data_IF_543688231111
#
_entry.id   IF_543688231111
#
_cell.length_a   1.000
_cell.length_b   1.000
_cell.length_c   1.000
_cell.angle_alpha   90.00
_cell.angle_beta   90.00
_cell.angle_gamma   90.00
#
_symmetry.space_group_name_H-M   'P 1'
#
loop_
_entity.id
_entity.type
_entity.pdbx_description
1 polymer ?
#
# COMPACT_ATOMS: atom_id res chain seq x y z
N UNK A 1 -30.51 3.68 -1.28
CA UNK A 1 -30.90 4.17 -1.93
C UNK A 1 -29.74 3.50 -3.27
N UNK A 2 -29.82 2.94 -4.21
CA UNK A 2 -29.25 1.99 -5.30
C UNK A 2 -28.13 3.01 -6.04
N UNK A 3 -29.08 4.17 -6.39
CA UNK A 3 -28.56 5.54 -7.13
C UNK A 3 -27.36 5.85 -6.22
N UNK A 4 -26.92 6.28 -5.12
CA UNK A 4 -26.55 6.34 -3.60
C UNK A 4 -25.49 6.00 -3.91
N UNK A 5 -25.88 4.26 -4.01
CA UNK A 5 -24.65 3.39 -3.74
C UNK A 5 -23.73 2.90 -4.85
N UNK A 6 -24.71 3.33 -5.98
CA UNK A 6 -23.06 3.14 -7.29
C UNK A 6 -22.79 4.16 -7.26
N UNK A 7 -23.15 5.56 -7.23
CA UNK A 7 -21.95 6.66 -6.65
C UNK A 7 -20.99 6.60 -5.73
N UNK A 8 -21.44 5.75 -4.55
CA UNK A 8 -20.18 5.44 -4.05
C UNK A 8 -19.11 4.60 -4.54
N UNK A 9 -19.58 3.59 -5.22
CA UNK A 9 -18.86 2.96 -5.62
C UNK A 9 -17.98 3.26 -6.57
N UNK A 10 -18.45 4.22 -7.57
CA UNK A 10 -17.43 5.02 -9.05
C UNK A 10 -16.50 5.85 -7.77
N UNK A 11 -16.58 5.83 -6.73
CA UNK A 11 -15.69 6.82 -6.07
C UNK A 11 -14.29 5.97 -5.64
N UNK A 12 -14.07 4.47 -6.31
CA UNK A 12 -13.23 4.09 -5.39
C UNK A 12 -11.93 4.42 -5.72
N UNK A 13 -11.40 5.20 -5.30
CA UNK A 13 -10.01 5.78 -5.09
C UNK A 13 -9.41 5.42 -3.45
N UNK A 14 -8.38 5.33 -3.13
CA UNK A 14 -7.72 4.68 -1.61
C UNK A 14 -8.09 5.68 -0.78
N UNK A 15 -8.21 7.03 -0.88
CA UNK A 15 -8.47 8.42 -0.26
C UNK A 15 -10.03 8.31 0.40
N UNK A 16 -10.76 8.22 -0.52
CA UNK A 16 -12.38 8.29 -0.61
C UNK A 16 -12.63 6.31 0.14
N UNK A 17 -12.03 5.40 0.13
CA UNK A 17 -12.14 4.25 0.60
C UNK A 17 -11.23 4.14 2.38
N UNK A 18 -10.68 5.27 1.97
CA UNK A 18 -9.82 5.29 3.83
C UNK A 18 -11.04 5.91 4.48
N UNK A 19 -11.71 7.26 4.23
CA UNK A 19 -12.71 7.96 4.80
C UNK A 19 -13.99 7.62 5.07
N UNK A 20 -14.39 7.04 3.96
CA UNK A 20 -15.91 6.30 4.26
C UNK A 20 -16.05 5.04 3.60
N UNK A 21 -15.35 3.97 4.30
CA UNK A 21 -14.96 2.24 4.34
C UNK A 21 -16.52 1.76 4.61
N UNK A 22 -17.58 2.28 5.75
CA UNK A 22 -18.17 1.55 6.66
C UNK A 22 -19.56 1.95 5.03
N UNK A 23 -19.05 2.98 4.73
CA UNK A 23 -20.34 3.36 3.51
C UNK A 23 -19.99 3.02 2.28
N UNK A 24 -18.76 2.56 1.86
CA UNK A 24 -18.84 1.71 0.60
C UNK A 24 -19.15 0.13 1.16
N UNK A 25 -18.81 -0.17 2.14
CA UNK A 25 -19.25 -1.79 2.29
C UNK A 25 -20.88 -1.18 2.49
N UNK A 26 -21.17 -0.82 2.99
CA UNK A 26 -23.05 -0.84 2.86
C UNK A 26 -23.24 -0.73 1.78
N UNK A 27 -22.75 0.22 0.69
CA UNK A 27 -22.94 0.48 -1.04
C UNK A 27 -23.02 -0.75 -1.56
N UNK A 28 -22.02 -1.51 -1.28
CA UNK A 28 -21.59 -3.00 -1.91
C UNK A 28 -22.70 -4.18 -1.43
N UNK A 29 -22.75 -3.90 -0.01
CA UNK A 29 -23.97 -4.90 0.39
C UNK A 29 -25.39 -4.48 -0.57
N UNK A 30 -25.79 -3.34 -0.63
CA UNK A 30 -27.01 -2.68 -1.34
C UNK A 30 -27.14 -3.28 -2.74
N UNK A 31 -26.10 -3.68 -2.96
CA UNK A 31 -25.73 -3.65 -5.19
C UNK A 31 -25.82 -5.20 -4.71
N UNK A 32 -25.22 -6.16 -4.14
CA UNK A 32 -24.73 -7.41 -3.92
C UNK A 32 -24.95 -7.74 -2.66
N UNK A 33 -26.68 -8.19 -2.55
CA UNK A 33 -26.87 -8.83 -0.64
C UNK A 33 -25.58 -9.92 -0.16
N UNK A 34 -25.04 -10.54 -1.28
CA UNK A 34 -24.73 -11.66 -0.86
C UNK A 34 -22.95 -11.31 -0.87
N UNK A 35 -22.55 -10.09 -0.54
CA UNK A 35 -21.02 -9.62 -0.26
C UNK A 35 -20.40 -9.98 0.74
N UNK A 36 -19.11 -10.37 1.19
CA UNK A 36 -18.48 -10.92 2.30
C UNK A 36 -17.08 -9.75 1.89
N UNK A 37 -16.73 -9.03 2.68
CA UNK A 37 -15.40 -8.16 3.09
C UNK A 37 -14.39 -8.91 2.90
N UNK A 38 -14.26 -10.45 3.73
CA UNK A 38 -13.43 -11.35 3.31
C UNK A 38 -12.86 -11.83 1.96
N UNK A 39 -14.23 -11.26 0.80
CA UNK A 39 -13.84 -12.14 -0.42
C UNK A 39 -12.93 -11.54 -1.00
N UNK A 40 -13.53 -9.12 -0.70
CA UNK A 40 -12.42 -8.26 -1.50
C UNK A 40 -11.03 -8.48 -1.55
N UNK A 41 -10.39 -7.76 -1.93
CA UNK A 41 -8.80 -7.92 -1.96
C UNK A 41 -8.16 -7.33 -0.32
N UNK A 42 -7.25 -7.68 -0.27
CA UNK A 42 -6.92 -7.47 0.89
C UNK A 42 -5.44 -7.55 1.18
N UNK A 43 -4.60 -5.98 1.30
CA UNK A 43 -3.85 -6.21 1.46
C UNK A 43 -2.99 -6.37 3.25
N UNK A 44 -1.79 -6.98 2.30
CA UNK A 44 -1.24 -7.72 3.90
C UNK A 44 0.44 -7.43 3.55
N UNK A 45 1.04 -7.28 4.53
CA UNK A 45 2.52 -6.89 4.51
C UNK A 45 2.94 -7.51 5.94
N UNK A 46 4.32 -8.01 6.00
CA UNK A 46 4.73 -8.63 6.85
C UNK A 46 5.19 -8.15 8.10
N UNK A 47 5.70 -6.66 8.15
CA UNK A 47 5.60 -5.60 8.90
C UNK A 47 5.79 -3.85 8.57
N UNK A 48 5.18 -3.40 9.71
CA UNK A 48 4.97 -1.83 9.13
C UNK A 48 5.93 -1.17 9.11
N UNK A 49 6.67 -1.51 9.71
CA UNK A 49 8.34 -1.08 9.88
C UNK A 49 9.38 -1.72 9.28
N UNK A 50 10.17 -1.27 9.00
CA UNK A 50 11.46 -0.94 7.62
C UNK A 50 12.74 -0.95 8.45
N UNK A 51 13.70 -1.65 9.20
CA UNK A 51 14.98 -1.14 9.73
C UNK A 51 15.81 -1.37 8.98
N UNK A 52 16.91 -0.02 8.44
CA UNK A 52 17.51 -0.52 7.99
C UNK A 52 18.86 -0.16 8.80
N UNK A 53 19.89 -1.08 8.89
CA UNK A 53 21.39 -1.46 9.65
C UNK A 53 22.24 -0.75 8.08
N UNK A 54 23.43 -0.19 9.11
CA UNK A 54 24.59 -0.22 8.52
C UNK A 54 24.78 0.56 6.70
N UNK A 55 24.10 1.73 7.42
CA UNK A 55 24.05 2.62 5.79
C UNK A 55 25.09 3.80 6.28
N UNK A 56 25.93 3.93 4.97
CA UNK A 56 26.72 5.17 5.27
C UNK A 56 26.08 5.97 4.15
N UNK A 57 26.75 7.14 4.88
CA UNK A 57 26.15 8.75 3.97
C UNK A 57 26.55 8.47 1.95
N UNK A 58 25.56 8.23 1.46
CA UNK A 58 26.29 8.34 -0.09
C UNK A 58 26.16 7.22 -0.24
N UNK A 59 25.84 6.21 0.24
CA UNK A 59 25.83 4.76 0.08
C UNK A 59 24.03 4.53 -0.68
N UNK A 60 24.21 3.61 -1.62
CA UNK A 60 22.92 3.16 -1.96
C UNK A 60 22.41 1.57 -1.25
N UNK A 61 21.32 2.46 -0.26
CA UNK A 61 20.93 0.68 0.04
C UNK A 61 19.51 0.03 -0.29
N UNK A 62 19.15 -1.41 -0.97
CA UNK A 62 18.08 -1.99 -1.47
C UNK A 62 17.04 -2.58 -0.32
N UNK A 63 16.46 -2.17 -0.42
CA UNK A 63 15.67 -3.15 0.41
C UNK A 63 14.05 -3.66 -0.34
N UNK A 64 13.43 -4.57 0.53
CA UNK A 64 12.11 -5.39 -0.47
C UNK A 64 10.89 -5.16 0.68
N UNK A 65 9.76 -4.92 0.36
CA UNK A 65 9.23 -4.93 0.87
C UNK A 65 7.66 -6.05 0.05
N UNK A 66 7.54 -7.23 0.95
CA UNK A 66 6.79 -8.12 0.39
C UNK A 66 5.15 -7.86 0.38
N UNK A 67 4.50 -7.69 -0.55
CA UNK A 67 3.30 -7.50 -0.66
C UNK A 67 2.22 -8.46 -1.03
N UNK A 68 1.36 -8.99 0.25
CA UNK A 68 0.29 -9.80 -0.28
C UNK A 68 -1.12 -9.92 -0.30
N UNK A 69 -1.87 -10.71 -0.86
CA UNK A 69 -3.29 -10.34 -1.40
C UNK A 69 -3.96 -11.64 -0.62
N UNK A 70 -4.09 -11.40 0.87
CA UNK A 70 -4.93 -12.41 1.12
C UNK A 70 -6.54 -12.48 1.07
N UNK A 71 -7.26 -12.07 0.09
CA UNK A 71 -8.38 -11.59 -0.26
C UNK A 71 -8.73 -13.10 -1.47
N UNK A 72 -10.21 -12.78 -2.31
CA UNK A 72 -10.53 -13.50 -3.38
C UNK A 72 -10.47 -12.77 -4.53
N UNK A 73 -10.00 -11.47 -4.90
CA UNK A 73 -9.96 -10.79 -5.47
C UNK A 73 -8.76 -9.89 -5.63
N UNK A 74 -8.49 -10.06 -7.50
CA UNK A 74 -6.74 -9.22 -7.73
C UNK A 74 -6.97 -7.94 -6.26
N UNK A 75 -5.69 -7.76 -6.15
CA UNK A 75 -5.13 -6.51 -5.19
C UNK A 75 -4.64 -5.62 -6.33
N UNK A 76 -5.44 -4.63 -6.73
CA UNK A 76 -4.50 -3.21 -7.59
C UNK A 76 -3.93 -2.16 -7.01
N UNK A 77 -2.75 -2.20 -6.85
CA UNK A 77 -1.71 -1.29 -6.29
C UNK A 77 -1.58 -0.38 -7.35
N UNK A 78 -2.31 1.07 -6.51
CA UNK A 78 -2.36 2.12 -7.64
C UNK A 78 -0.96 2.90 -8.06
N UNK A 79 -0.64 3.41 -6.85
CA UNK A 79 0.56 4.11 -6.52
C UNK A 79 1.04 4.25 -5.37
N UNK A 80 2.40 4.16 -5.34
CA UNK A 80 3.67 4.09 -4.16
C UNK A 80 4.08 5.35 -3.98
N UNK A 81 3.89 6.04 -2.97
CA UNK A 81 4.81 7.51 -2.28
C UNK A 81 5.53 7.24 -1.46
N UNK A 82 6.86 7.87 -1.56
CA UNK A 82 7.65 7.95 -0.56
C UNK A 82 8.21 9.52 0.16
N UNK A 83 8.10 9.46 1.33
CA UNK A 83 8.30 11.42 1.58
C UNK A 83 9.21 11.88 1.53
N UNK A 84 10.48 11.19 0.87
CA UNK A 84 11.20 12.04 0.54
C UNK A 84 12.15 11.59 -1.04
N UNK A 85 12.63 12.39 -2.07
CA UNK A 85 13.30 11.66 -2.52
C UNK A 85 14.63 10.73 -2.58
N UNK A 86 15.15 10.40 -1.53
CA UNK A 86 16.06 9.65 -0.57
C UNK A 86 15.60 8.20 -0.44
N UNK A 87 13.92 8.08 -1.01
CA UNK A 87 13.84 6.54 -1.52
C UNK A 87 12.96 6.66 -2.71
N UNK A 88 13.31 5.86 -3.73
CA UNK A 88 13.02 5.22 -4.57
C UNK A 88 12.58 3.87 -4.93
N UNK A 89 11.88 3.75 -6.27
CA UNK A 89 11.26 2.21 -6.26
C UNK A 89 12.55 2.47 -7.49
N UNK A 90 12.81 0.64 -7.21
CA UNK A 90 13.71 0.51 -8.31
C UNK A 90 12.36 -0.11 -9.17
N UNK A 91 11.46 -0.68 -9.26
CA UNK A 91 10.69 -1.17 -10.29
C UNK A 91 10.08 -0.31 -11.03
N UNK A 92 9.99 0.61 -12.09
CA UNK A 92 9.45 1.74 -12.45
C UNK A 92 7.95 0.91 -13.15
N UNK A 93 7.02 0.02 -12.83
CA UNK A 93 5.60 -0.26 -12.82
C UNK A 93 4.79 0.62 -12.24
N UNK A 94 4.01 1.56 -13.18
CA UNK A 94 3.29 2.34 -12.60
C UNK A 94 1.86 1.39 -11.84
N UNK A 95 1.60 0.24 -11.74
CA UNK A 95 0.67 -0.32 -11.47
C UNK A 95 0.93 -1.67 -11.15
N UNK A 96 0.79 -2.54 -10.22
CA UNK A 96 0.94 -3.69 -9.72
C UNK A 96 -0.71 -4.24 -9.22
N UNK A 97 -0.45 -5.72 -10.13
CA UNK A 97 -1.80 -6.23 -9.62
C UNK A 97 -1.42 -7.96 -8.76
N UNK A 98 -1.96 -8.28 -7.73
CA UNK A 98 -1.82 -9.23 -7.24
C UNK A 98 -3.18 -10.17 -7.39
N UNK A 99 -2.49 -11.10 -7.82
CA UNK A 99 -3.29 -12.40 -7.81
C UNK A 99 -3.66 -12.60 -6.21
N UNK A 100 -5.32 -13.35 -6.08
CA UNK A 100 -5.69 -14.20 -4.89
C UNK A 100 -4.72 -15.01 -4.32
N UNK A 101 -4.42 -14.88 -3.24
CA UNK A 101 -3.62 -15.46 -2.29
C UNK A 101 -1.83 -15.74 -3.10
N UNK A 102 -1.96 -14.67 -3.44
CA UNK A 102 -0.42 -14.75 -4.33
C UNK A 102 0.51 -12.83 -3.31
N UNK A 103 1.63 -12.78 -3.98
CA UNK A 103 2.34 -12.18 -3.46
C UNK A 103 3.06 -11.23 -4.76
N UNK A 104 3.71 -9.76 -4.22
CA UNK A 104 4.51 -9.23 -5.10
C UNK A 104 5.78 -8.43 -3.85
N UNK A 105 6.62 -8.81 -4.89
CA UNK A 105 7.67 -8.53 -4.19
C UNK A 105 8.31 -6.67 -4.67
N UNK A 106 7.91 -5.68 -3.48
CA UNK A 106 8.28 -4.48 -4.21
C UNK A 106 9.93 -3.74 -4.04
N UNK A 107 10.43 -3.63 -4.52
CA UNK A 107 12.17 -3.17 -4.46
C UNK A 107 12.15 -1.95 -4.42
N UNK A 108 12.96 -1.05 -3.25
CA UNK A 108 13.23 0.50 -3.08
C UNK A 108 14.74 0.57 -2.91
N UNK A 109 15.26 1.71 -3.21
CA UNK A 109 16.34 2.25 -2.73
C UNK A 109 16.49 3.54 -2.06
N UNK A 110 17.12 3.25 -1.09
CA UNK A 110 17.25 4.38 0.31
C UNK A 110 18.93 5.33 0.01
N UNK A 111 19.21 6.23 -0.03
CA UNK A 111 20.44 6.64 0.02
C UNK A 111 20.32 8.02 0.51
N UNK A 112 20.97 8.40 1.28
CA UNK A 112 21.39 9.58 2.17
C UNK A 112 22.15 10.18 2.21
N UNK A 113 22.38 11.68 2.01
CA UNK A 113 23.06 12.29 1.97
C UNK A 113 24.01 12.87 3.68
N UNK A 114 23.24 12.92 4.50
CA UNK A 114 23.34 12.74 5.85
C UNK A 114 23.13 11.99 7.11
N UNK A 115 24.04 12.11 7.98
CA UNK A 115 24.38 11.30 9.04
C UNK A 115 23.43 11.19 9.68
N UNK A 116 23.05 10.33 11.48
CA UNK A 116 21.93 10.44 11.79
C UNK A 116 21.18 9.51 11.95
N UNK A 117 20.10 9.09 12.79
CA UNK A 117 19.14 8.89 12.62
C UNK A 117 17.81 9.54 11.76
N UNK A 118 17.50 8.52 10.51
CA UNK A 118 16.21 9.23 10.06
C UNK A 118 14.95 8.18 10.11
N UNK A 119 14.00 8.60 9.81
CA UNK A 119 12.48 8.17 9.51
C UNK A 119 11.95 8.90 8.13
N UNK A 120 11.58 7.68 7.54
CA UNK A 120 10.76 7.87 6.13
C UNK A 120 9.77 7.21 5.95
N UNK A 121 8.61 7.72 5.02
CA UNK A 121 7.37 7.22 5.24
C UNK A 121 7.31 6.61 3.65
N UNK A 122 6.37 5.50 3.63
CA UNK A 122 6.19 4.72 2.12
C UNK A 122 4.50 4.86 2.31
N UNK A 123 3.76 5.49 1.35
CA UNK A 123 2.21 5.22 1.10
C UNK A 123 1.80 4.51 0.29
N UNK A 124 1.15 3.23 -0.15
CA UNK A 124 0.72 2.24 -0.81
C UNK A 124 -0.31 2.45 -0.59
N UNK A 125 -1.27 2.75 -1.61
CA UNK A 125 -2.24 2.68 -2.45
C UNK A 125 -2.84 2.07 -3.40
N UNK A 126 -4.21 1.17 -2.54
CA UNK A 126 -4.72 0.14 -3.77
C UNK A 126 -6.22 0.10 -4.08
N UNK A 127 -6.52 -0.75 -3.94
CA UNK A 127 -8.30 -0.94 -3.80
C UNK A 127 -8.59 -1.86 -2.94
N UNK A 128 -7.84 -2.20 -1.61
CA UNK A 128 -8.27 -3.23 -0.55
C UNK A 128 -8.97 -2.10 0.59
N UNK A 129 -10.11 -2.73 0.72
CA UNK A 129 -10.91 -1.92 1.88
C UNK A 129 -10.71 -2.18 3.14
N UNK A 130 -9.92 -3.27 3.36
CA UNK A 130 -9.22 -3.12 4.98
C UNK A 130 -8.06 -2.05 5.15
N UNK A 131 -7.39 -1.37 4.23
CA UNK A 131 -5.91 -0.63 3.90
C UNK A 131 -5.95 -0.36 3.07
N UNK A 132 -6.90 0.58 2.24
CA UNK A 132 -6.55 1.20 1.18
C UNK A 132 -5.59 2.17 0.80
N UNK A 133 -4.94 2.90 2.27
CA UNK A 133 -3.91 3.80 2.29
C UNK A 133 -2.55 2.85 3.29
N UNK A 134 -2.07 2.11 2.28
CA UNK A 134 -1.03 1.49 3.64
C UNK A 134 -0.07 2.28 4.05
N UNK A 135 0.56 2.19 4.95
CA UNK A 135 1.60 3.51 5.57
C UNK A 135 3.19 2.42 6.17
N UNK A 136 4.03 2.12 6.06
CA UNK A 136 5.01 1.65 5.85
C UNK A 136 6.12 2.70 6.99
N UNK A 137 6.88 2.57 8.09
CA UNK A 137 7.61 3.53 8.11
C UNK A 137 9.10 2.78 8.07
N UNK A 138 10.17 3.64 7.48
CA UNK A 138 11.37 3.06 6.87
C UNK A 138 12.11 3.93 8.16
N UNK A 139 13.12 3.21 9.10
CA UNK A 139 14.10 3.96 9.76
C UNK A 139 15.36 3.80 9.63
N UNK A 140 16.38 4.33 9.40
CA UNK A 140 17.50 3.95 9.13
C UNK A 140 18.95 4.74 10.19
N UNK A 141 19.96 4.18 10.43
CA UNK A 141 20.52 4.74 10.98
C UNK A 141 21.94 5.21 10.02
N UNK A 142 22.18 6.00 10.07
CA UNK A 142 23.38 6.54 8.84
C UNK A 142 24.46 7.14 9.52
N UNK A 143 25.84 6.31 8.95
CA UNK A 143 26.52 7.11 10.12
C UNK A 143 28.20 7.21 8.12
#
# INVERSE_FOLDING_TARGET
SKILARSMLELETPYYLQLFKNEFITAKKVLNPDFEINDEPSIRIDNDIVSLSDCKVGENVSFVIPIYNDGKYPLKISKIFTSCSCLSLIDHTKEFVVSPKDSVMVRFNFRSEESGEVTRDVFITSNSINRPILYVKILADIY
#
